data_IF_056121731910
#
_entry.id   IF_056121731910
#
_cell.length_a   1.000
_cell.length_b   1.000
_cell.length_c   1.000
_cell.angle_alpha   90.00
_cell.angle_beta   90.00
_cell.angle_gamma   90.00
#
_symmetry.space_group_name_H-M   'P 1'
#
loop_
_entity.id
_entity.type
_entity.pdbx_description
1 polymer ?
#
# COMPACT_ATOMS: atom_id res chain seq x y z
N UNK A 1 -1.26 -6.34 15.28
CA UNK A 1 -2.47 -6.72 14.40
C UNK A 1 -1.66 -6.70 13.39
N UNK A 2 -2.07 -7.65 12.23
CA UNK A 2 -1.42 -7.67 10.88
C UNK A 2 -2.16 -6.39 10.09
N UNK A 3 -3.14 -6.13 10.56
CA UNK A 3 -4.15 -5.18 9.09
C UNK A 3 -3.61 -3.78 9.30
N UNK A 4 -3.47 -3.51 11.32
CA UNK A 4 -2.71 -2.15 11.65
C UNK A 4 -1.49 -2.04 11.04
N UNK A 5 -0.58 -3.09 11.58
CA UNK A 5 0.57 -2.71 11.13
C UNK A 5 0.95 -2.33 9.39
N UNK A 6 0.07 -3.34 8.36
CA UNK A 6 0.03 -3.26 7.73
C UNK A 6 -0.17 -1.81 7.18
N UNK A 7 -1.21 -1.08 7.75
CA UNK A 7 -1.49 0.10 7.30
C UNK A 7 -0.58 1.28 8.12
N UNK A 8 0.16 0.90 8.94
CA UNK A 8 1.29 1.81 9.62
C UNK A 8 2.68 1.23 8.64
N UNK A 9 2.81 0.27 7.58
CA UNK A 9 3.58 0.17 6.51
C UNK A 9 3.52 1.34 5.90
N UNK A 10 2.21 1.34 5.48
CA UNK A 10 1.80 2.03 4.31
C UNK A 10 1.83 3.45 4.72
N UNK A 11 1.58 4.08 5.98
CA UNK A 11 2.15 5.35 6.03
C UNK A 11 3.24 5.78 6.13
N UNK A 12 4.19 4.77 6.61
CA UNK A 12 5.60 4.87 6.83
C UNK A 12 6.53 5.11 5.01
N UNK A 13 5.86 4.14 4.42
CA UNK A 13 6.02 4.16 2.37
C UNK A 13 5.82 5.85 2.08
N UNK A 14 4.54 6.25 2.57
CA UNK A 14 4.22 7.46 2.15
C UNK A 14 4.86 8.89 2.91
N UNK A 15 5.53 8.20 4.16
CA UNK A 15 5.86 9.56 4.60
C UNK A 15 7.37 8.98 3.91
N UNK A 16 7.73 8.28 4.31
CA UNK A 16 9.52 7.98 3.13
C UNK A 16 9.14 8.55 1.43
N UNK A 17 8.00 8.43 0.72
CA UNK A 17 8.08 8.86 -0.44
C UNK A 17 8.18 10.55 -0.18
N UNK A 18 7.21 11.23 0.22
CA UNK A 18 7.14 12.62 0.45
C UNK A 18 8.36 13.45 0.80
N UNK A 19 9.14 12.73 1.69
CA UNK A 19 10.70 13.14 2.29
C UNK A 19 11.63 13.07 0.80
N UNK A 20 11.44 11.44 0.49
CA UNK A 20 12.16 11.62 -1.04
C UNK A 20 12.39 13.18 -1.67
N UNK A 21 10.85 12.93 -2.11
CA UNK A 21 10.47 13.94 -3.00
C UNK A 21 10.65 15.45 -2.59
N UNK A 22 11.08 15.91 -0.99
CA UNK A 22 11.32 17.21 -0.38
C UNK A 22 13.11 17.15 -0.73
N UNK A 23 13.55 15.85 -0.83
CA UNK A 23 15.03 16.07 -1.12
C UNK A 23 15.36 16.38 -2.33
N UNK A 24 14.47 15.80 -3.19
CA UNK A 24 14.87 15.86 -4.87
C UNK A 24 14.46 16.93 -5.23
N UNK A 25 13.72 17.80 -4.69
CA UNK A 25 12.94 19.52 -4.93
C UNK A 25 12.10 19.23 -6.59
N UNK A 26 11.79 17.95 -6.89
CA UNK A 26 10.84 18.42 -7.76
C UNK A 26 9.72 19.19 -8.24
N UNK A 27 9.91 19.93 -9.52
CA UNK A 27 9.06 21.39 -9.55
C UNK A 27 7.40 20.45 -9.84
N UNK A 28 7.44 19.14 -9.97
CA UNK A 28 6.07 18.47 -10.56
C UNK A 28 5.60 17.98 -9.52
N UNK A 29 6.35 18.36 -8.03
CA UNK A 29 5.39 16.99 -6.94
C UNK A 29 3.85 17.83 -6.58
N UNK A 30 3.93 18.95 -6.62
CA UNK A 30 2.31 18.95 -6.52
C UNK A 30 1.48 18.36 -7.46
N UNK A 31 1.78 18.32 -9.13
CA UNK A 31 0.73 17.50 -9.84
C UNK A 31 0.85 16.29 -9.56
N UNK A 32 1.46 15.74 -8.85
CA UNK A 32 2.16 14.24 -9.34
C UNK A 32 1.86 13.63 -8.22
N UNK A 33 3.04 13.63 -7.23
CA UNK A 33 3.00 12.82 -6.24
C UNK A 33 2.08 13.72 -5.02
N UNK A 34 2.14 14.95 -4.83
CA UNK A 34 1.45 15.80 -3.86
C UNK A 34 -0.30 15.45 -3.97
N UNK A 35 -0.36 14.89 -5.35
CA UNK A 35 -2.06 15.01 -5.68
C UNK A 35 -2.53 13.89 -4.79
N UNK A 36 -1.85 12.52 -5.19
CA UNK A 36 -1.76 11.34 -4.62
C UNK A 36 -1.78 10.82 -3.20
N UNK A 37 -1.03 11.53 -2.65
CA UNK A 37 -0.36 12.04 -1.17
C UNK A 37 -1.32 12.47 -0.58
N UNK A 38 -2.10 14.04 -0.54
CA UNK A 38 -2.96 14.30 -0.13
C UNK A 38 -4.34 13.46 -0.16
N UNK A 39 -4.11 12.58 -1.13
CA UNK A 39 -5.70 11.76 -1.73
C UNK A 39 -5.13 10.55 -0.69
N UNK A 40 -4.49 10.04 -0.31
CA UNK A 40 -4.26 9.04 0.56
C UNK A 40 -4.61 8.80 1.89
N UNK A 41 -3.68 10.67 2.45
CA UNK A 41 -3.99 11.49 3.36
C UNK A 41 -5.40 11.62 3.90
N UNK A 42 -5.88 12.52 2.93
CA UNK A 42 -7.51 12.29 3.38
C UNK A 42 -8.63 11.17 3.31
N UNK A 43 -8.05 10.25 2.39
CA UNK A 43 -9.14 9.02 3.18
C UNK A 43 -8.79 8.29 4.32
N UNK A 44 -7.36 8.48 4.94
CA UNK A 44 -7.43 8.24 6.34
C UNK A 44 -7.75 8.34 7.73
N UNK A 45 -7.66 10.13 6.95
CA UNK A 45 -8.15 10.94 8.06
C UNK A 45 -9.94 10.66 8.13
N UNK A 46 -10.71 10.48 6.87
CA UNK A 46 -11.71 10.41 6.88
C UNK A 46 -12.54 8.73 7.57
N UNK A 47 -11.45 7.74 8.02
CA UNK A 47 -11.87 7.27 8.67
C UNK A 47 -11.17 7.52 10.18
N UNK A 48 -10.25 7.75 10.27
CA UNK A 48 -9.15 8.00 11.62
C UNK A 48 -10.15 8.71 12.29
N UNK A 49 -10.84 10.10 11.88
CA UNK A 49 -10.78 11.15 12.65
C UNK A 49 -12.31 11.15 12.91
N UNK A 50 -13.06 10.55 12.78
CA UNK A 50 -14.66 10.98 12.60
C UNK A 50 -15.28 9.68 13.66
N UNK A 51 -14.37 8.79 14.31
CA UNK A 51 -14.40 7.77 15.52
C UNK A 51 -15.47 8.22 16.38
N UNK A 52 -16.13 9.32 16.24
CA UNK A 52 -17.20 9.39 17.34
C UNK A 52 -18.09 9.69 16.83
N UNK A 53 -18.80 9.63 15.55
CA UNK A 53 -20.44 9.62 15.30
C UNK A 53 -20.62 8.84 14.17
N UNK A 54 -19.62 7.79 14.55
CA UNK A 54 -19.88 6.06 13.44
C UNK A 54 -19.55 6.58 12.20
N UNK A 55 -19.84 7.78 11.49
CA UNK A 55 -19.97 7.73 10.28
C UNK A 55 -18.73 7.83 9.40
N UNK A 56 -18.40 7.48 8.27
CA UNK A 56 -17.43 7.24 7.15
C UNK A 56 -17.81 8.27 6.12
N UNK A 57 -17.33 9.37 5.56
CA UNK A 57 -17.64 10.45 4.08
C UNK A 57 -16.17 10.54 3.58
N UNK A 58 -16.25 9.50 2.48
CA UNK A 58 -14.99 9.74 2.27
C UNK A 58 -15.03 10.98 0.41
N UNK A 59 -16.15 10.92 0.47
CA UNK A 59 -16.57 12.10 0.18
C UNK A 59 -16.49 13.61 0.40
N UNK A 60 -16.91 13.89 1.72
CA UNK A 60 -16.99 15.40 1.72
C UNK A 60 -15.16 15.52 2.13
N UNK A 61 -14.12 15.22 1.77
CA UNK A 61 -12.89 15.67 2.26
C UNK A 61 -12.58 16.95 1.90
N UNK A 62 -11.56 17.49 2.47
CA UNK A 62 -11.14 19.16 2.27
C UNK A 62 -10.53 19.25 0.76
N UNK A 63 -9.58 18.21 0.41
CA UNK A 63 -8.97 18.81 -0.99
C UNK A 63 -8.26 19.60 -0.53
N UNK A 64 -7.17 19.72 0.48
CA UNK A 64 -6.59 20.79 0.83
C UNK A 64 -4.88 21.17 0.28
N UNK A 65 -5.35 22.61 -0.57
CA UNK A 65 -4.28 22.42 -2.13
C UNK A 65 -3.19 22.65 -1.31
N UNK A 66 -2.71 23.30 0.11
CA UNK A 66 -1.52 22.99 1.17
C UNK A 66 -0.98 21.74 0.95
N UNK A 67 -1.16 21.00 1.70
CA UNK A 67 -1.40 20.25 1.49
C UNK A 67 -0.79 19.03 0.22
N UNK A 68 -1.21 19.14 -0.68
CA UNK A 68 -0.89 18.85 -2.08
C UNK A 68 0.64 19.38 -2.08
N UNK A 69 0.63 20.85 -2.02
CA UNK A 69 1.45 21.27 -2.84
C UNK A 69 2.69 21.43 -1.81
N UNK A 70 2.65 20.76 -0.36
CA UNK A 70 4.06 20.86 0.29
C UNK A 70 4.53 19.57 0.83
N UNK A 71 5.80 18.82 0.38
CA UNK A 71 5.83 18.05 0.79
C UNK A 71 5.53 17.56 2.60
N UNK A 72 6.58 18.57 3.10
CA UNK A 72 6.55 18.30 4.69
C UNK A 72 5.73 18.29 5.17
N UNK A 73 4.17 19.64 4.88
CA UNK A 73 3.22 19.06 5.69
C UNK A 73 2.53 18.11 5.21
N UNK A 74 2.37 17.51 3.82
CA UNK A 74 2.50 15.71 3.69
C UNK A 74 3.44 14.79 4.97
N UNK A 75 4.76 14.79 5.09
CA UNK A 75 5.42 14.07 6.24
C UNK A 75 4.35 14.36 7.65
N UNK A 76 3.67 15.63 8.02
CA UNK A 76 3.89 15.84 9.24
C UNK A 76 2.41 15.35 9.77
N UNK A 77 1.51 15.08 8.48
CA UNK A 77 0.04 14.54 8.47
C UNK A 77 0.12 13.22 8.85
N UNK A 78 1.07 12.64 7.93
CA UNK A 78 1.25 11.12 8.21
C UNK A 78 1.97 10.50 8.87
N UNK A 79 2.81 11.28 9.61
CA UNK A 79 2.93 10.93 11.19
C UNK A 79 2.49 11.39 12.31
N UNK A 80 1.39 12.20 12.23
CA UNK A 80 0.21 12.20 12.96
C UNK A 80 -0.84 11.26 12.88
N UNK A 81 -0.88 10.63 11.64
CA UNK A 81 -2.05 9.60 11.25
C UNK A 81 -1.46 7.90 12.18
N UNK A 82 0.11 8.21 11.56
CA UNK A 82 0.58 6.64 12.01
C UNK A 82 0.73 6.73 13.75
N UNK A 83 1.00 8.12 14.28
CA UNK A 83 0.74 8.25 15.76
C UNK A 83 -0.57 7.45 16.08
N UNK A 84 -1.51 8.18 15.76
CA UNK A 84 -3.00 7.95 16.06
C UNK A 84 -3.57 6.46 15.54
N UNK A 85 -3.00 5.20 14.53
CA UNK A 85 -3.12 3.77 14.67
C UNK A 85 -2.25 3.52 15.62
N UNK A 86 -1.27 4.13 16.30
CA UNK A 86 -0.77 3.43 17.46
C UNK A 86 -1.41 3.14 18.98
N UNK A 87 -2.67 3.53 18.68
CA UNK A 87 -3.20 3.91 20.51
C UNK A 87 -4.52 3.00 19.38
N UNK A 88 -4.79 2.13 18.11
CA UNK A 88 -5.91 1.36 17.81
C UNK A 88 -5.37 -0.06 18.09
N UNK A 89 -5.84 -0.82 18.64
CA UNK A 89 -6.29 -2.27 19.26
C UNK A 89 -7.76 -2.91 18.37
N UNK A 90 -7.34 -4.17 18.81
CA UNK A 90 -8.45 -6.10 18.23
C UNK A 90 -9.75 -4.77 18.39
N UNK A 91 -10.40 -4.63 18.98
CA UNK A 91 -12.19 -4.45 19.07
C UNK A 91 -12.04 -3.37 18.43
N UNK A 92 -11.61 -2.25 18.23
CA UNK A 92 -11.47 -0.97 17.31
C UNK A 92 -12.05 -1.68 16.33
N UNK A 93 -11.59 -2.69 15.36
CA UNK A 93 -11.74 -3.16 14.02
C UNK A 93 -12.69 -3.68 13.84
N UNK A 94 -14.13 -4.13 14.93
CA UNK A 94 -15.16 -4.88 14.91
C UNK A 94 -16.22 -3.55 15.07
N UNK A 95 -15.74 -2.34 15.10
CA UNK A 95 -16.57 -1.23 15.84
C UNK A 95 -17.19 -1.21 14.56
N UNK A 96 -18.72 -0.94 14.27
CA UNK A 96 -19.84 -0.49 13.06
C UNK A 96 -19.41 0.89 12.94
N UNK A 97 -19.20 1.02 11.56
CA UNK A 97 -19.23 2.40 11.07
C UNK A 97 -20.54 2.37 10.13
N UNK A 98 -21.28 3.68 9.78
CA UNK A 98 -21.88 3.40 7.98
C UNK A 98 -21.15 4.89 7.10
N UNK A 99 -20.79 3.64 5.78
CA UNK A 99 -20.32 4.38 5.38
C UNK A 99 -21.25 5.34 4.02
N UNK A 100 -21.14 6.40 3.96
CA UNK A 100 -22.01 7.44 3.34
C UNK A 100 -20.97 7.76 2.19
N UNK A 101 -21.62 8.36 0.97
CA UNK A 101 -21.03 8.67 -0.21
C UNK A 101 -22.26 9.00 -1.62
N UNK A 102 -21.61 8.95 -2.53
CA UNK A 102 -22.11 9.45 -4.10
C UNK A 102 -21.74 8.32 -4.83
N UNK A 103 -22.82 7.44 -5.47
CA UNK A 103 -22.47 6.87 -6.55
C UNK A 103 -23.86 7.05 -8.21
N UNK A 104 -22.99 6.72 -9.39
CA UNK A 104 -23.08 7.44 -10.50
C UNK A 104 -22.74 8.39 -11.08
N UNK A 105 -22.70 8.37 -12.89
CA UNK A 105 -21.27 8.81 -13.62
C UNK A 105 -21.43 10.56 -13.20
N UNK A 106 -22.27 10.68 -12.29
CA UNK A 106 -22.33 12.36 -12.33
C UNK A 106 -22.13 12.54 -10.59
N UNK A 107 -22.37 11.66 -9.67
CA UNK A 107 -22.47 11.89 -8.14
C UNK A 107 -23.72 11.70 -7.80
N UNK A 108 -24.95 11.96 -8.67
CA UNK A 108 -26.17 11.96 -8.50
C UNK A 108 -27.20 11.00 -7.73
N UNK A 109 -26.59 10.20 -6.92
CA UNK A 109 -27.14 8.96 -5.90
C UNK A 109 -26.31 8.56 -5.05
N UNK A 110 -26.97 9.16 -3.67
CA UNK A 110 -26.54 9.33 -2.10
C UNK A 110 -26.62 7.50 -2.07
N UNK A 111 -25.45 7.04 -1.23
CA UNK A 111 -25.74 5.79 -0.36
C UNK A 111 -25.42 5.83 0.48
N UNK A 112 -25.77 4.75 1.58
CA UNK A 112 -25.65 4.55 2.91
C UNK A 112 -25.49 3.10 3.28
N UNK A 113 -24.39 2.66 3.65
CA UNK A 113 -24.07 1.46 3.59
C UNK A 113 -23.26 1.29 5.17
N UNK A 114 -23.86 -0.11 6.10
CA UNK A 114 -23.20 -0.80 7.23
C UNK A 114 -21.72 -1.41 6.87
N UNK A 115 -20.73 -1.06 7.59
CA UNK A 115 -19.54 -1.47 7.42
C UNK A 115 -18.80 -1.31 9.02
N UNK A 116 -17.51 -1.68 9.03
CA UNK A 116 -16.79 -1.71 10.27
C UNK A 116 -15.46 -0.83 9.95
N UNK A 117 -14.74 -0.76 10.98
CA UNK A 117 -13.48 -0.03 11.32
C UNK A 117 -12.39 -0.44 9.85
N UNK A 118 -12.27 -2.24 10.75
CA UNK A 118 -11.66 -2.75 10.28
C UNK A 118 -11.76 -3.32 8.44
N UNK A 119 -13.12 -3.64 8.03
CA UNK A 119 -13.45 -3.18 6.45
C UNK A 119 -12.88 -2.26 6.15
N UNK A 120 -12.96 -0.46 6.62
CA UNK A 120 -12.69 0.45 5.92
C UNK A 120 -11.23 0.18 5.72
N UNK A 121 -10.58 0.58 7.18
CA UNK A 121 -9.13 0.12 7.43
C UNK A 121 -9.18 -1.16 5.96
N UNK A 122 -8.99 -1.82 5.70
CA UNK A 122 -8.73 -2.75 4.69
C UNK A 122 -8.70 -2.03 3.01
N UNK A 123 -9.81 -1.25 2.96
CA UNK A 123 -10.32 -0.59 1.77
C UNK A 123 -8.97 0.73 1.73
N UNK A 124 -8.91 1.32 2.85
CA UNK A 124 -7.86 2.37 2.35
C UNK A 124 -6.54 1.52 2.09
N UNK A 125 -6.41 0.35 2.60
CA UNK A 125 -4.81 -0.21 2.45
C UNK A 125 -4.81 -0.35 0.88
N UNK A 126 -6.23 -1.50 0.25
CA UNK A 126 -6.06 -1.29 -1.13
C UNK A 126 -5.74 -0.03 -2.24
N UNK A 127 -6.74 0.76 -1.37
CA UNK A 127 -6.46 1.96 -2.24
C UNK A 127 -5.41 2.54 -2.47
N UNK A 128 -4.30 2.73 -1.46
CA UNK A 128 -3.32 3.39 -1.00
C UNK A 128 -2.71 2.60 -1.87
N UNK A 129 -2.14 0.94 -1.80
CA UNK A 129 -1.63 -0.07 -2.60
C UNK A 129 -1.81 0.64 -4.09
N UNK A 130 -2.90 1.23 -4.53
CA UNK A 130 -3.51 1.29 -5.96
C UNK A 130 -2.55 2.41 -6.37
N UNK A 131 -2.64 3.90 -5.10
CA UNK A 131 -1.97 4.72 -5.38
C UNK A 131 -0.52 4.69 -5.73
N UNK A 132 0.10 3.97 -4.82
CA UNK A 132 1.68 3.49 -4.94
C UNK A 132 2.13 2.87 -6.23
N UNK A 133 0.76 2.15 -6.91
CA UNK A 133 1.28 1.57 -8.25
C UNK A 133 1.38 2.74 -9.29
N UNK A 134 0.04 3.26 -9.44
CA UNK A 134 0.80 5.00 -10.39
C UNK A 134 1.47 5.46 -9.71
N UNK A 135 2.44 5.97 -9.05
CA UNK A 135 3.16 6.40 -8.95
C UNK A 135 4.79 5.81 -8.42
N UNK A 136 4.86 4.55 -8.98
CA UNK A 136 5.37 3.80 -9.50
C UNK A 136 6.64 4.06 -10.72
N UNK A 137 5.93 4.65 -11.71
CA UNK A 137 6.49 4.74 -12.81
C UNK A 137 7.27 6.31 -12.63
N UNK A 138 6.22 7.29 -11.92
CA UNK A 138 7.19 8.67 -11.58
C UNK A 138 8.37 8.19 -10.86
N UNK A 139 8.32 7.50 -9.89
CA UNK A 139 9.28 7.44 -8.97
C UNK A 139 10.38 6.89 -9.32
N UNK A 140 10.58 5.96 -10.72
CA UNK A 140 11.86 5.09 -11.18
C UNK A 140 12.17 6.05 -12.40
N UNK A 141 10.99 7.07 -12.78
CA UNK A 141 11.54 8.50 -14.14
C UNK A 141 12.40 9.82 -13.37
N UNK A 142 12.44 9.69 -12.03
CA UNK A 142 12.88 10.26 -11.23
C UNK A 142 14.10 10.05 -9.86
N UNK A 143 13.85 8.79 -10.36
CA UNK A 143 15.37 8.26 -9.84
C UNK A 143 15.04 8.01 -8.14
N UNK A 144 13.50 8.09 -7.27
CA UNK A 144 13.57 8.09 -6.17
C UNK A 144 13.46 6.56 -5.89
N UNK A 145 14.11 6.19 -5.14
CA UNK A 145 14.21 4.95 -4.61
C UNK A 145 13.08 4.69 -3.50
N UNK A 146 11.97 3.34 -4.23
CA UNK A 146 10.71 2.50 -3.51
C UNK A 146 11.38 1.40 -3.49
N UNK A 147 10.26 0.68 -2.04
CA UNK A 147 10.51 -0.65 -1.59
C UNK A 147 10.37 -1.80 -2.94
N UNK A 148 11.21 -2.81 -2.89
CA UNK A 148 10.62 -3.78 -3.69
C UNK A 148 9.36 -3.93 -4.05
N UNK A 149 8.44 -3.86 -3.18
CA UNK A 149 6.99 -4.22 -2.94
C UNK A 149 6.02 -2.82 -3.18
N UNK A 150 6.83 -1.75 -3.84
CA UNK A 150 5.88 -0.93 -4.08
C UNK A 150 4.89 -0.53 -4.71
N UNK A 151 3.58 -0.46 -4.41
CA UNK A 151 2.43 -0.48 -5.28
C UNK A 151 2.04 -1.86 -5.63
N UNK A 152 2.70 -2.90 -5.30
CA UNK A 152 1.97 -4.27 -5.17
C UNK A 152 1.05 -5.21 -4.09
N UNK A 153 -0.39 -5.42 -4.92
CA UNK A 153 -1.04 -5.73 -4.04
C UNK A 153 -0.46 -7.17 -2.92
N UNK A 154 -0.55 -7.48 -1.89
CA UNK A 154 -0.56 -8.32 -0.94
C UNK A 154 -0.76 -9.56 -1.74
N UNK A 155 -2.06 -10.13 -2.36
CA UNK A 155 -2.54 -11.55 -2.85
C UNK A 155 -1.29 -11.57 -3.88
N UNK A 156 -0.79 -10.71 -4.73
CA UNK A 156 0.19 -10.76 -6.00
C UNK A 156 1.75 -11.40 -5.38
N UNK A 157 1.96 -10.51 -4.60
CA UNK A 157 3.68 -10.96 -3.67
C UNK A 157 3.49 -12.20 -3.39
N UNK A 158 2.25 -12.55 -2.50
CA UNK A 158 2.31 -14.15 -2.33
C UNK A 158 2.59 -14.94 -3.30
N UNK A 159 1.48 -14.87 -4.31
CA UNK A 159 1.50 -15.43 -5.38
C UNK A 159 3.07 -15.36 -6.27
N UNK A 160 3.54 -14.01 -6.80
CA UNK A 160 5.14 -14.05 -6.80
C UNK A 160 5.77 -15.17 -5.91
N UNK A 161 5.93 -14.61 -4.58
CA UNK A 161 6.83 -16.04 -3.96
C UNK A 161 6.53 -17.40 -4.24
N UNK A 162 5.43 -17.83 -4.20
CA UNK A 162 4.49 -19.21 -4.49
C UNK A 162 5.43 -20.28 -5.67
N UNK A 163 5.68 -19.23 -6.92
CA UNK A 163 5.32 -19.33 -8.29
C UNK A 163 7.76 -19.90 -8.08
N UNK A 164 7.69 -18.48 -7.43
CA UNK A 164 9.95 -18.34 -7.40
C UNK A 164 9.83 -19.80 -6.26
N UNK A 165 9.38 -20.55 -5.43
CA UNK A 165 9.73 -21.26 -5.12
C UNK A 165 9.34 -22.91 -5.30
N UNK A 166 8.16 -22.88 -6.21
CA UNK A 166 8.33 -23.98 -7.16
C UNK A 166 8.82 -24.33 -8.41
N UNK A 167 9.74 -23.14 -8.66
CA UNK A 167 10.39 -23.02 -9.75
C UNK A 167 12.26 -23.02 -9.83
N UNK A 168 12.34 -22.96 -8.27
CA UNK A 168 13.80 -23.40 -7.25
C UNK A 168 13.89 -24.81 -7.32
N UNK A 169 12.63 -25.41 -6.89
CA UNK A 169 12.51 -27.02 -6.24
C UNK A 169 12.58 -27.82 -7.23
N UNK A 170 12.15 -27.14 -8.51
CA UNK A 170 12.31 -28.11 -10.19
C UNK A 170 13.54 -27.90 -10.53
N UNK A 171 14.33 -26.90 -10.20
CA UNK A 171 15.56 -26.46 -10.61
C UNK A 171 16.57 -27.86 -10.04
N UNK A 172 16.62 -27.92 -8.21
CA UNK A 172 17.28 -28.90 -7.76
C UNK A 172 17.24 -30.16 -7.95
N UNK A 173 15.87 -30.71 -8.60
CA UNK A 173 15.35 -31.75 -8.72
C UNK A 173 16.29 -32.30 -10.21
N UNK A 174 16.24 -31.26 -10.93
CA UNK A 174 17.11 -31.41 -12.15
C UNK A 174 18.53 -31.70 -12.03
N UNK A 175 18.99 -31.24 -11.35
CA UNK A 175 20.45 -30.44 -11.18
C UNK A 175 20.46 -32.40 -10.75
N UNK A 176 20.25 -32.78 -9.61
CA UNK A 176 20.52 -34.21 -9.19
C UNK A 176 20.13 -35.15 -9.94
N UNK A 177 19.34 -35.54 -10.85
CA UNK A 177 19.03 -36.30 -11.70
C UNK A 177 19.93 -36.72 -12.84
N UNK A 178 20.97 -35.20 -13.21
CA UNK A 178 22.21 -35.25 -14.10
C UNK A 178 23.48 -35.65 -13.59
N UNK A 179 23.34 -35.79 -12.04
CA UNK A 179 24.74 -35.93 -11.60
C UNK A 179 24.85 -37.41 -11.05
N UNK A 180 23.89 -38.45 -11.40
CA UNK A 180 24.10 -40.15 -11.16
C UNK A 180 24.14 -40.72 -12.89
N UNK A 181 24.35 -39.73 -13.42
CA UNK A 181 24.59 -40.36 -14.79
C UNK A 181 26.30 -40.94 -15.16
N UNK A 182 26.97 -40.40 -14.67
CA UNK A 182 28.24 -40.58 -15.21
C UNK A 182 29.37 -41.63 -13.56
N UNK A 183 29.62 -42.87 -13.67
CA UNK A 183 30.17 -43.96 -13.56
C UNK A 183 30.73 -44.62 -15.10
N UNK A 184 32.12 -44.39 -15.15
CA UNK A 184 32.73 -45.15 -16.61
C UNK A 184 32.98 -46.72 -15.91
N UNK A 185 32.36 -47.22 -16.53
CA UNK A 185 32.97 -49.39 -16.08
C UNK A 185 34.02 -49.35 -16.84
N UNK A 186 35.47 -49.31 -16.21
CA UNK A 186 36.62 -49.91 -16.44
C UNK A 186 36.56 -51.44 -16.38
N UNK A 187 36.58 -52.02 -17.29
CA UNK A 187 36.46 -53.86 -17.71
C UNK A 187 37.66 -53.64 -18.14
N UNK A 188 38.95 -54.35 -16.91
CA UNK A 188 39.90 -54.95 -17.39
C UNK A 188 39.88 -56.03 -18.26
N UNK A 189 40.57 -56.56 -19.24
CA UNK A 189 40.59 -57.84 -20.07
C UNK A 189 42.11 -58.11 -19.82
N UNK A 190 42.40 -59.23 -19.65
CA UNK A 190 43.57 -59.91 -19.30
C UNK A 190 44.14 -60.26 -20.87
#
# INVERSE_FOLDING_TARGET
MPLLAFNQQLLAQAHALAAAHHAARLPDYAAVAGAHLRHLIEHFEALVLPASDGVVDYDSRLRDAALQACPLLAQQRLLALHGQLDDWHAEMLDRPVQVIGRAGQQGEVGFSVASTIGRELAFVASHTVHHFALLAAHCQQHGIHTPAHFGKAPATVAHERACRAVATTRTSFSQESSCSKLQPTLQHAA
#
